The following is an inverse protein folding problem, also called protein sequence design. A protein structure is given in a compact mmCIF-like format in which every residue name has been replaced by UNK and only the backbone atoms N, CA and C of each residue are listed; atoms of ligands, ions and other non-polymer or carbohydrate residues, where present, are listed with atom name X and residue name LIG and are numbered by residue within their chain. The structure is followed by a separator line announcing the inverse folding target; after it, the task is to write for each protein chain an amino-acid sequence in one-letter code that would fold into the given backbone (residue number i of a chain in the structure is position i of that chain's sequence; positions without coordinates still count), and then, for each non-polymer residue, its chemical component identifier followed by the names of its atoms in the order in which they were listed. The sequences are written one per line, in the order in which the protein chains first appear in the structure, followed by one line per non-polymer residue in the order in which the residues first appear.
data_IF_664111012868
#
_entry.id   IF_664111012868
#
_cell.length_a   1.000
_cell.length_b   1.000
_cell.length_c   1.000
_cell.angle_alpha   90.00
_cell.angle_beta   90.00
_cell.angle_gamma   90.00
#
_symmetry.space_group_name_H-M   'P 1'
#
loop_
_entity.id
_entity.type
_entity.pdbx_description
1 polymer ?
#
# COMPACT_ATOMS: atom_id res chain seq x y z
N UNK A 1 -7.90 -0.90 5.77
CA UNK A 1 -6.42 -0.85 5.39
C UNK A 1 -5.91 0.45 4.87
N UNK A 2 -6.38 0.56 3.66
CA UNK A 2 -6.03 2.17 3.02
C UNK A 2 -6.34 3.66 3.84
N UNK A 3 -7.37 3.43 4.29
CA UNK A 3 -7.66 5.36 5.18
C UNK A 3 -6.74 4.89 6.42
N UNK A 4 -6.24 3.90 6.92
CA UNK A 4 -5.16 3.95 8.23
C UNK A 4 -3.99 4.33 7.57
N UNK A 5 -3.58 3.94 6.37
CA UNK A 5 -2.05 4.00 5.51
C UNK A 5 -1.70 5.29 5.25
N UNK A 6 -3.34 6.39 5.03
CA UNK A 6 -2.99 7.62 4.26
C UNK A 6 -2.81 8.45 5.89
N UNK A 7 -3.71 8.49 6.90
CA UNK A 7 -3.88 8.99 7.72
C UNK A 7 -2.79 8.96 8.60
N UNK A 8 -1.85 7.96 8.52
CA UNK A 8 -0.77 7.69 9.59
C UNK A 8 0.86 8.75 8.61
N UNK A 9 0.48 8.25 6.96
CA UNK A 9 0.92 9.03 5.97
C UNK A 9 1.59 10.69 6.11
N UNK A 10 -0.30 11.00 6.37
CA UNK A 10 -0.77 12.54 6.80
C UNK A 10 0.41 13.11 7.95
N UNK A 11 0.04 12.28 9.43
CA UNK A 11 0.32 12.45 10.55
C UNK A 11 2.27 12.69 10.47
N UNK A 12 2.39 12.03 9.61
CA UNK A 12 4.34 11.48 9.45
C UNK A 12 4.30 12.86 8.20
N UNK A 13 3.63 13.84 7.86
CA UNK A 13 4.00 14.35 6.91
C UNK A 13 4.68 13.84 5.66
N UNK A 14 4.10 12.45 5.50
CA UNK A 14 4.44 12.04 3.94
C UNK A 14 3.61 12.12 2.74
N UNK A 15 4.35 11.74 1.56
CA UNK A 15 3.78 12.27 0.44
C UNK A 15 2.71 11.39 0.42
N UNK A 16 1.72 11.54 -0.29
CA UNK A 16 0.71 10.69 -0.51
C UNK A 16 1.30 9.70 -1.89
N UNK A 17 2.19 9.96 -2.37
CA UNK A 17 1.94 9.11 -4.01
C UNK A 17 3.68 9.10 -3.87
N UNK A 18 4.55 8.21 -4.60
CA UNK A 18 5.53 8.43 -5.32
C UNK A 18 5.82 6.80 -6.10
N UNK A 19 6.22 6.56 -6.73
CA UNK A 19 6.97 5.55 -7.65
C UNK A 19 7.56 4.89 -6.85
N UNK A 20 7.48 3.26 -6.69
CA UNK A 20 8.05 2.77 -6.11
C UNK A 20 8.92 1.35 -6.81
N UNK A 21 10.53 2.12 -6.95
CA UNK A 21 11.03 0.79 -7.50
C UNK A 21 10.65 -0.22 -7.08
N UNK A 22 11.39 -1.85 -7.73
CA UNK A 22 10.93 -2.83 -8.03
C UNK A 22 11.87 -3.22 -6.88
N UNK A 23 13.00 -2.64 -6.56
CA UNK A 23 14.11 -3.06 -5.66
C UNK A 23 14.07 -2.60 -4.47
N UNK A 24 12.96 -1.19 -4.18
CA UNK A 24 13.03 -0.73 -3.01
C UNK A 24 13.28 -1.73 -1.83
N UNK A 25 13.82 -1.19 -1.12
CA UNK A 25 13.78 -1.29 0.45
C UNK A 25 14.38 -0.16 1.49
N UNK A 26 12.84 -0.64 2.45
CA UNK A 26 13.35 0.36 3.55
C UNK A 26 14.38 0.69 4.42
N UNK A 27 15.24 1.67 4.53
CA UNK A 27 16.20 1.40 5.45
C UNK A 27 16.25 2.86 6.02
N UNK A 28 17.57 2.96 6.92
CA UNK A 28 17.52 4.62 7.43
C UNK A 28 17.47 5.80 6.26
N UNK A 29 18.01 5.53 5.35
CA UNK A 29 18.14 6.52 4.41
C UNK A 29 17.15 6.84 3.68
N UNK A 30 16.33 5.79 3.10
CA UNK A 30 15.01 5.70 2.20
C UNK A 30 13.66 5.91 3.12
N UNK A 31 13.48 5.56 4.79
CA UNK A 31 12.71 5.99 5.17
C UNK A 31 11.79 7.56 5.32
N UNK A 32 12.41 8.56 4.49
CA UNK A 32 11.64 9.86 4.27
C UNK A 32 11.19 10.04 3.04
N UNK A 33 11.35 8.77 2.47
CA UNK A 33 10.36 8.63 0.85
C UNK A 33 9.42 7.51 0.74
N UNK A 34 9.13 7.21 2.23
CA UNK A 34 8.45 6.19 2.35
C UNK A 34 6.68 6.94 2.47
N UNK A 35 5.60 6.43 1.32
CA UNK A 35 4.37 6.29 1.24
C UNK A 35 3.79 5.95 1.26
N UNK A 36 2.20 5.90 1.78
CA UNK A 36 1.10 5.11 1.89
C UNK A 36 1.34 3.77 0.40
N UNK A 37 1.66 4.33 -0.78
CA UNK A 37 2.00 3.70 -1.58
C UNK A 37 2.91 2.55 -1.04
N UNK A 38 3.92 2.90 -0.69
CA UNK A 38 5.11 2.20 -0.58
C UNK A 38 4.75 1.05 0.58
N UNK A 39 4.03 1.64 1.77
CA UNK A 39 3.29 0.75 2.52
C UNK A 39 2.10 -1.08 2.26
N UNK A 40 1.89 -0.06 1.30
CA UNK A 40 0.71 -1.35 0.33
C UNK A 40 1.97 -1.90 -0.45
N UNK A 41 2.83 -1.91 -1.04
CA UNK A 41 3.31 -2.72 -2.02
C UNK A 41 4.43 -3.86 -1.04
N UNK A 42 4.85 -2.93 0.03
CA UNK A 42 6.30 -4.07 0.70
C UNK A 42 5.05 -4.96 1.91
N UNK A 43 4.34 -4.44 2.19
CA UNK A 43 3.41 -5.15 3.48
C UNK A 43 2.26 -5.33 3.13
N UNK A 44 0.84 -4.51 2.92
CA UNK A 44 -0.02 -4.43 3.35
C UNK A 44 -0.90 -5.80 1.83
N UNK A 45 -0.16 -5.67 0.79
CA UNK A 45 -0.38 -6.56 -0.41
C UNK A 45 -0.34 -8.06 -0.04
N UNK A 46 0.86 -8.12 1.00
CA UNK A 46 1.42 -9.67 1.64
C UNK A 46 0.31 -10.13 2.42
N UNK A 47 -0.22 -9.25 3.36
CA UNK A 47 -1.11 -9.92 4.72
C UNK A 47 -1.72 -11.10 3.68
N UNK A 48 -2.63 -11.07 3.03
CA UNK A 48 -3.45 -12.61 2.97
C UNK A 48 -2.66 -13.53 2.89
N UNK A 49 -1.44 -13.40 2.41
CA UNK A 49 -0.85 -15.16 2.71
C UNK A 49 -0.16 -15.23 3.76
N UNK A 50 -0.32 -14.33 4.60
CA UNK A 50 0.48 -14.63 6.22
C UNK A 50 -0.75 -14.98 6.96
N UNK A 51 -1.93 -14.97 6.68
CA UNK A 51 -3.01 -15.61 7.75
C UNK A 51 -3.26 -17.19 7.71
N UNK A 52 -3.41 -17.25 8.98
CA UNK A 52 -3.13 -18.94 9.56
C UNK A 52 -4.78 -19.54 9.29
N UNK A 53 -5.29 -18.70 9.44
CA UNK A 53 -7.13 -19.34 9.33
C UNK A 53 -7.42 -19.11 7.94
N UNK A 54 -8.36 -20.26 7.87
CA UNK A 54 -9.23 -20.21 6.38
C UNK A 54 -10.52 -19.04 6.36
N UNK A 55 -10.88 -18.58 7.43
CA UNK A 55 -11.69 -17.62 7.59
C UNK A 55 -11.28 -16.23 7.73
N UNK A 56 -10.34 -16.10 8.03
CA UNK A 56 -9.12 -15.17 7.83
C UNK A 56 -8.61 -14.64 6.23
N UNK A 57 -7.98 -15.61 5.58
CA UNK A 57 -7.72 -15.71 4.58
C UNK A 57 -9.11 -15.45 3.21
N UNK A 58 -10.37 -16.20 3.62
CA UNK A 58 -11.51 -15.54 2.88
C UNK A 58 -11.63 -14.33 2.77
N UNK A 59 -11.81 -13.84 4.17
CA UNK A 59 -12.03 -12.62 4.30
C UNK A 59 -11.07 -11.25 3.96
N UNK A 60 -9.54 -11.79 3.51
CA UNK A 60 -8.55 -10.77 3.03
C UNK A 60 -8.65 -11.07 1.71
N UNK A 61 -9.08 -12.04 0.83
CA UNK A 61 -9.16 -11.55 -0.41
C UNK A 61 -10.01 -10.56 -0.74
N UNK A 62 -10.90 -10.92 -0.41
CA UNK A 62 -12.60 -9.36 -0.73
C UNK A 62 -11.06 -8.38 -0.26
N UNK A 63 -10.54 -8.23 0.67
CA UNK A 63 -10.23 -6.99 1.11
C UNK A 63 -8.77 -6.60 0.37
N UNK A 64 -7.98 -7.66 -0.12
CA UNK A 64 -6.65 -7.59 -1.16
C UNK A 64 -7.22 -6.90 -2.34
N UNK A 65 -8.64 -7.75 -3.14
CA UNK A 65 -9.36 -7.34 -4.67
C UNK A 65 -9.20 -5.21 -3.91
N UNK A 66 -10.12 -5.01 -3.01
CA UNK A 66 -10.42 -3.85 -2.80
C UNK A 66 -8.98 -3.43 -3.26
N UNK A 67 -7.96 -3.45 -2.62
CA UNK A 67 -6.86 -2.54 -2.20
C UNK A 67 -6.22 -2.42 -3.39
N UNK A 68 -6.25 -3.62 -4.49
CA UNK A 68 -5.29 -3.72 -5.38
C UNK A 68 -6.24 -2.93 -6.63
N UNK A 69 -7.40 -2.89 -6.55
CA UNK A 69 -8.41 -1.81 -7.44
C UNK A 69 -8.16 -0.20 -7.27
N UNK A 70 -8.19 0.32 -5.81
CA UNK A 70 -7.60 1.05 -5.27
C UNK A 70 -6.17 2.60 -5.76
N UNK A 71 -5.55 1.15 -5.64
CA UNK A 71 -3.82 1.42 -5.86
C UNK A 71 -3.91 1.84 -7.12
N UNK A 72 -4.29 0.55 -8.23
CA UNK A 72 -4.57 0.62 -9.69
C UNK A 72 -4.55 2.06 -9.86
N UNK A 73 -5.92 2.26 -9.81
CA UNK A 73 -6.86 4.02 -9.96
C UNK A 73 -6.14 5.05 -9.45
N UNK A 74 -5.77 5.00 -8.28
CA UNK A 74 -4.95 6.05 -8.09
C UNK A 74 -3.17 6.15 -8.89
N UNK A 75 -3.02 5.37 -9.17
CA UNK A 75 -1.68 4.78 -9.94
C UNK A 75 -2.13 6.01 -11.82
N UNK A 76 -3.33 5.11 -12.46
CA UNK A 76 -3.88 5.79 -13.38
C UNK A 76 -4.41 7.05 -13.41
N UNK A 77 -4.63 7.73 -11.78
CA UNK A 77 -5.62 9.04 -11.77
C UNK A 77 -3.98 10.21 -11.52
N UNK A 78 -2.68 9.96 -10.81
CA UNK A 78 -1.58 10.29 -10.90
C UNK A 78 -0.51 10.44 -11.23
N UNK A 79 -0.77 9.56 -13.12
CA UNK A 79 -0.37 9.39 -14.39
C UNK A 79 -1.37 10.36 -15.45
N UNK A 80 -2.41 11.44 -14.68
CA UNK A 80 -3.44 11.18 -16.09
C UNK A 80 -3.75 10.73 -16.61
N UNK A 81 -3.73 9.14 -16.85
CA UNK A 81 -4.51 8.30 -17.65
C UNK A 81 -5.72 7.91 -17.27
N UNK A 82 -6.68 8.94 -16.29
CA UNK A 82 -8.30 8.31 -15.72
C UNK A 82 -8.89 9.54 -16.19
#
# INVERSE_FOLDING_TARGET
GVARAFAFGGYKGQRLWANVPPDYRECQTTKHQHTPVHEYQIKLSKIKERLLTESARRLAEERHAFMVEFFAQLEQEVRGLA
#
